data_IF_178500829306
#
_entry.id   IF_178500829306
#
_cell.length_a   1.000
_cell.length_b   1.000
_cell.length_c   1.000
_cell.angle_alpha   90.00
_cell.angle_beta   90.00
_cell.angle_gamma   90.00
#
_symmetry.space_group_name_H-M   'P 1'
#
loop_
_entity.id
_entity.type
_entity.pdbx_description
1 polymer ?
#
# COMPACT_ATOMS: atom_id res chain seq x y z
N UNK A 1 11.24 -12.44 18.57
CA UNK A 1 12.46 -11.31 18.11
C UNK A 1 11.18 -10.27 18.71
N UNK A 2 11.50 -8.90 19.55
CA UNK A 2 10.84 -8.46 19.68
C UNK A 2 10.41 -7.11 18.63
N UNK A 3 9.44 -6.71 18.62
CA UNK A 3 9.59 -5.23 17.59
C UNK A 3 8.37 -5.00 18.16
N UNK A 4 8.49 -3.11 17.70
CA UNK A 4 7.65 -2.49 17.81
C UNK A 4 7.26 -1.53 16.27
N UNK A 5 5.75 -0.90 16.35
CA UNK A 5 4.90 -0.52 14.96
C UNK A 5 4.44 0.69 15.68
N UNK A 6 5.11 1.92 15.27
CA UNK A 6 4.51 2.81 15.27
C UNK A 6 4.52 4.15 14.42
N UNK A 7 3.84 5.07 14.33
CA UNK A 7 3.53 6.05 13.16
C UNK A 7 5.21 6.68 13.13
N UNK A 8 5.53 7.10 12.01
CA UNK A 8 6.43 7.15 10.94
C UNK A 8 6.61 8.76 11.66
N UNK A 9 7.75 9.44 11.58
CA UNK A 9 8.30 10.59 11.68
C UNK A 9 9.48 11.18 10.71
N UNK A 10 9.46 12.62 10.73
CA UNK A 10 10.40 13.02 9.36
C UNK A 10 11.78 12.03 9.37
N UNK A 11 12.27 11.97 10.47
CA UNK A 11 13.75 11.30 10.40
C UNK A 11 13.62 9.71 9.87
N UNK A 12 12.26 8.84 9.73
CA UNK A 12 12.28 7.66 9.17
C UNK A 12 11.81 7.76 8.04
N UNK A 13 12.10 8.91 7.33
CA UNK A 13 11.92 8.92 5.49
C UNK A 13 13.14 8.40 5.12
N UNK A 14 14.02 8.52 5.78
CA UNK A 14 15.85 8.13 4.86
C UNK A 14 15.30 5.99 4.90
N UNK A 15 15.04 5.74 5.75
CA UNK A 15 14.49 4.61 6.12
C UNK A 15 13.43 3.76 5.01
N UNK A 16 12.52 4.95 4.92
CA UNK A 16 10.79 4.34 4.46
C UNK A 16 11.30 4.61 2.73
N UNK A 17 12.14 5.43 2.57
CA UNK A 17 12.84 5.74 1.09
C UNK A 17 13.75 4.34 0.54
N UNK A 18 14.15 3.91 1.34
CA UNK A 18 15.19 3.14 0.70
C UNK A 18 14.34 1.84 0.64
N UNK A 19 13.37 1.57 1.63
CA UNK A 19 12.47 0.30 1.90
C UNK A 19 11.34 0.65 0.68
N UNK A 20 10.82 1.45 0.27
CA UNK A 20 10.22 1.85 -1.37
C UNK A 20 11.02 1.46 -2.79
N UNK A 21 11.83 1.56 -2.51
CA UNK A 21 12.87 0.92 -3.55
C UNK A 21 12.96 -0.77 -3.69
N UNK A 22 13.28 -1.05 -2.37
CA UNK A 22 13.14 -2.39 -2.06
C UNK A 22 12.06 -2.94 -2.61
N UNK A 23 11.01 -2.45 -2.15
CA UNK A 23 9.75 -2.90 -2.95
C UNK A 23 9.13 -3.05 -4.17
N UNK A 24 10.06 -1.35 -4.85
CA UNK A 24 9.70 -1.59 -6.39
C UNK A 24 10.42 -2.30 -7.00
N UNK A 25 11.91 -2.63 -6.45
CA UNK A 25 13.00 -4.32 -6.94
C UNK A 25 11.57 -5.53 -6.96
N UNK A 26 11.48 -5.54 -5.54
CA UNK A 26 10.61 -6.86 -6.06
C UNK A 26 9.63 -7.35 -7.14
N UNK A 27 8.93 -5.69 -6.81
CA UNK A 27 7.51 -5.47 -7.89
C UNK A 27 7.89 -5.47 -9.04
N UNK A 28 9.17 -5.76 -9.64
CA UNK A 28 10.00 -5.42 -11.35
C UNK A 28 9.55 -3.99 -11.48
N UNK A 29 9.29 -2.88 -10.75
CA UNK A 29 9.11 -1.89 -10.59
C UNK A 29 10.21 -0.86 -10.88
N UNK A 30 11.36 -1.05 -10.46
CA UNK A 30 12.60 -0.49 -10.02
C UNK A 30 12.76 1.34 -11.16
N UNK A 31 12.68 0.82 -12.09
CA UNK A 31 12.37 2.28 -13.04
C UNK A 31 11.75 3.31 -12.57
N UNK A 32 10.20 2.93 -12.30
CA UNK A 32 9.79 3.94 -11.21
C UNK A 32 9.78 4.71 -10.06
N UNK A 33 10.84 4.55 -9.39
CA UNK A 33 11.50 4.79 -7.91
C UNK A 33 13.21 4.91 -7.92
N UNK A 34 13.88 6.03 -7.84
CA UNK A 34 15.35 6.83 -7.83
C UNK A 34 15.79 7.03 -6.81
N UNK A 35 16.16 6.25 -5.99
CA UNK A 35 16.50 6.66 -4.26
C UNK A 35 17.94 5.90 -4.04
N UNK A 36 18.69 5.87 -3.35
CA UNK A 36 19.16 4.94 -2.48
C UNK A 36 19.91 5.45 -1.20
N UNK A 37 19.96 4.57 0.00
CA UNK A 37 20.30 5.03 1.27
C UNK A 37 20.75 3.88 1.69
N UNK A 38 22.32 3.99 2.67
CA UNK A 38 22.54 3.04 3.33
C UNK A 38 22.26 2.99 4.61
N UNK A 39 22.11 1.80 5.63
CA UNK A 39 21.73 1.92 6.85
C UNK A 39 20.52 0.87 7.04
N UNK A 40 20.64 0.60 8.60
CA UNK A 40 19.45 -0.30 8.74
C UNK A 40 19.01 0.11 10.01
N UNK A 41 17.87 0.96 10.25
CA UNK A 41 17.24 0.78 11.75
C UNK A 41 15.29 0.71 11.48
N UNK A 42 15.17 0.50 10.33
CA UNK A 42 13.59 0.00 9.92
C UNK A 42 13.36 -0.94 9.28
N UNK A 43 12.65 -2.04 9.20
CA UNK A 43 12.42 -3.39 8.84
C UNK A 43 11.34 -3.63 7.79
N UNK A 44 10.28 -2.80 8.49
CA UNK A 44 9.33 -2.80 7.09
C UNK A 44 8.34 -1.93 7.27
N UNK A 45 7.78 -1.46 6.25
CA UNK A 45 6.36 -0.04 6.15
C UNK A 45 5.07 -0.13 6.08
N UNK A 46 4.37 0.46 6.09
CA UNK A 46 2.70 0.54 5.87
C UNK A 46 2.88 2.07 5.16
N UNK A 47 2.44 2.09 3.79
CA UNK A 47 1.68 3.76 3.74
C UNK A 47 0.27 3.48 3.23
N UNK A 48 -0.59 4.58 3.97
CA UNK A 48 -1.70 4.49 3.63
C UNK A 48 -2.57 5.80 3.62
N UNK A 49 -3.29 6.03 3.25
CA UNK A 49 -4.63 7.09 2.95
C UNK A 49 -5.98 6.49 3.27
N UNK A 50 -6.57 7.70 3.52
CA UNK A 50 -8.11 7.93 3.58
C UNK A 50 -8.74 7.73 2.22
N UNK A 51 -9.95 6.94 1.57
CA UNK A 51 -10.42 7.33 0.58
C UNK A 51 -12.57 7.13 0.99
N UNK A 52 -13.21 7.68 0.18
CA UNK A 52 -14.45 7.34 0.18
C UNK A 52 -15.01 6.53 -0.79
N UNK A 53 -16.18 5.70 -0.42
CA UNK A 53 -16.84 4.61 -0.53
C UNK A 53 -18.53 5.60 -0.86
N UNK A 54 -19.26 5.98 -2.08
CA UNK A 54 -20.12 6.72 -2.06
C UNK A 54 -21.90 5.88 -1.52
N UNK A 55 -21.30 4.61 -1.75
CA UNK A 55 -22.42 3.81 -1.07
C UNK A 55 -21.93 3.16 0.68
N UNK A 56 -20.81 3.20 0.98
CA UNK A 56 -20.36 2.67 2.63
C UNK A 56 -19.82 3.50 3.47
N UNK A 57 -19.55 4.94 2.93
CA UNK A 57 -18.40 5.77 3.57
C UNK A 57 -17.15 5.71 3.49
N UNK A 58 -16.52 6.45 4.49
CA UNK A 58 -14.93 6.37 4.75
C UNK A 58 -14.16 5.03 5.13
N UNK A 59 -13.24 4.94 4.53
CA UNK A 59 -12.54 3.90 4.23
C UNK A 59 -10.69 4.13 4.09
N UNK A 60 -9.97 3.13 4.78
CA UNK A 60 -8.67 3.20 4.21
C UNK A 60 -8.25 2.24 3.06
N UNK A 61 -7.41 3.44 2.34
CA UNK A 61 -6.98 2.72 1.21
C UNK A 61 -5.22 2.23 1.70
N UNK A 62 -4.99 1.14 1.67
CA UNK A 62 -3.50 1.10 2.16
C UNK A 62 -2.49 0.78 0.43
N UNK A 63 -1.73 1.59 0.34
CA UNK A 63 -0.66 1.71 -0.96
C UNK A 63 0.05 0.57 -1.13
N UNK A 64 0.78 0.25 0.34
CA UNK A 64 2.08 -0.22 0.32
C UNK A 64 2.29 -0.67 1.46
N UNK A 65 2.29 -1.87 1.66
CA UNK A 65 3.25 -2.61 2.94
C UNK A 65 4.02 -3.66 2.48
N UNK A 66 5.37 -3.39 3.35
CA UNK A 66 6.77 -3.79 2.61
C UNK A 66 7.42 -4.56 4.07
N UNK A 67 8.29 -5.54 4.07
CA UNK A 67 8.60 -6.06 5.28
C UNK A 67 9.85 -6.67 4.31
N UNK A 68 11.39 -6.04 4.86
CA UNK A 68 12.47 -7.24 4.19
C UNK A 68 12.60 -8.14 4.26
N UNK A 69 13.08 -8.92 3.20
CA UNK A 69 13.03 -10.61 2.96
C UNK A 69 13.64 -11.24 4.30
N UNK A 70 14.58 -10.10 5.20
CA UNK A 70 15.29 -11.37 6.40
C UNK A 70 14.41 -11.47 7.62
N UNK A 71 13.14 -10.30 7.92
CA UNK A 71 12.50 -10.29 8.67
C UNK A 71 11.24 -10.73 8.25
N UNK A 72 10.88 -11.63 7.21
CA UNK A 72 9.52 -12.44 6.88
C UNK A 72 9.49 -13.12 7.25
N UNK A 73 7.94 -13.38 7.64
CA UNK A 73 7.67 -14.70 8.82
C UNK A 73 7.70 -14.62 9.84
N UNK A 74 8.44 -13.52 10.58
CA UNK A 74 8.23 -13.60 12.11
C UNK A 74 6.89 -12.24 12.85
N UNK A 75 5.98 -12.22 11.67
CA UNK A 75 4.80 -11.08 12.27
C UNK A 75 4.77 -10.05 11.79
N UNK A 76 5.22 -9.33 11.41
CA UNK A 76 5.59 -8.07 11.26
C UNK A 76 4.86 -7.49 10.44
N UNK A 77 4.41 -8.06 9.15
CA UNK A 77 3.69 -7.53 7.93
C UNK A 77 2.27 -7.47 8.39
N UNK A 78 1.64 -8.98 9.33
CA UNK A 78 0.54 -8.68 9.90
C UNK A 78 0.64 -7.81 11.15
N UNK A 79 1.73 -7.41 12.03
CA UNK A 79 1.32 -6.10 12.50
C UNK A 79 1.09 -4.67 12.30
N UNK A 80 1.53 -4.58 10.99
CA UNK A 80 2.02 -3.02 10.12
C UNK A 80 0.57 -3.38 9.81
N UNK A 81 -0.03 -4.24 9.01
CA UNK A 81 -1.64 -4.00 8.27
C UNK A 81 -2.75 -3.88 9.38
N UNK A 82 -2.37 -4.94 10.52
CA UNK A 82 -3.60 -4.32 12.00
C UNK A 82 -3.53 -2.91 12.24
N UNK A 83 -2.46 -2.76 12.65
CA UNK A 83 -2.62 -1.48 12.94
C UNK A 83 -2.89 -0.41 11.95
N UNK A 84 -2.14 -0.66 10.81
CA UNK A 84 -3.78 0.23 9.69
C UNK A 84 -5.00 -0.10 10.02
N UNK A 85 -5.29 -0.99 10.18
CA UNK A 85 -6.98 -1.22 10.00
C UNK A 85 -7.43 -0.84 11.62
N UNK A 86 -6.45 -0.99 12.49
CA UNK A 86 -6.90 -0.01 13.90
C UNK A 86 -7.31 1.52 13.49
N UNK A 87 -6.46 2.15 13.05
CA UNK A 87 -5.79 3.29 13.06
C UNK A 87 -7.43 3.88 12.36
N UNK A 88 -7.76 2.88 10.79
CA UNK A 88 -8.88 3.09 10.09
C UNK A 88 -10.06 2.90 10.94
N UNK A 89 -10.25 2.18 12.17
CA UNK A 89 -11.42 1.88 12.75
C UNK A 89 -11.55 3.28 13.91
N UNK A 90 -10.39 3.56 14.58
CA UNK A 90 -10.66 4.68 15.28
C UNK A 90 -10.75 6.29 14.32
N UNK A 91 -11.04 6.41 12.95
CA UNK A 91 -10.75 7.44 12.47
C UNK A 91 -12.37 7.04 11.60
N UNK A 92 -13.10 5.83 12.00
CA UNK A 92 -14.72 5.57 11.65
C UNK A 92 -14.62 5.06 10.50
N UNK A 93 -13.36 4.64 9.45
CA UNK A 93 -13.43 4.44 8.35
C UNK A 93 -14.21 2.52 8.60
N UNK A 94 -14.81 2.06 7.29
CA UNK A 94 -15.73 0.73 7.57
C UNK A 94 -15.10 -0.57 6.99
N UNK A 95 -13.93 0.00 6.00
CA UNK A 95 -13.49 -0.95 5.19
C UNK A 95 -11.80 -0.72 4.85
N UNK A 96 -11.18 -1.23 4.30
CA UNK A 96 -9.91 -1.07 4.38
C UNK A 96 -9.71 -1.79 2.96
N UNK A 97 -9.08 -1.17 1.87
CA UNK A 97 -9.13 -1.28 0.38
C UNK A 97 -7.75 -1.33 -0.04
N UNK A 98 -7.11 -2.35 -0.68
CA UNK A 98 -5.71 -2.51 -1.06
C UNK A 98 -6.13 -2.86 -2.67
N UNK A 99 -4.01 -2.89 -3.13
CA UNK A 99 -4.05 -3.73 -4.56
C UNK A 99 -3.12 -4.84 -4.56
N UNK A 100 -3.40 -6.14 -5.05
CA UNK A 100 -2.29 -7.22 -5.56
C UNK A 100 -1.96 -7.03 -6.85
N UNK A 101 -0.29 -7.49 -6.56
CA UNK A 101 0.28 -7.96 -8.23
C UNK A 101 -0.46 -9.13 -8.45
N UNK A 102 -0.92 -9.43 -9.52
CA UNK A 102 -1.52 -10.83 -10.42
C UNK A 102 -0.63 -11.56 -9.80
N UNK A 103 0.61 -11.80 -10.57
CA UNK A 103 1.53 -12.76 -10.17
C UNK A 103 1.75 -12.81 -8.85
N UNK A 104 1.62 -11.76 -7.64
CA UNK A 104 2.20 -12.02 -6.39
C UNK A 104 0.97 -12.96 -5.55
N UNK A 105 0.64 -14.56 -5.63
CA UNK A 105 0.34 -15.32 -5.11
C UNK A 105 0.56 -15.54 -3.44
N UNK A 106 1.59 -15.18 -3.32
CA UNK A 106 1.82 -15.24 -2.01
C UNK A 106 1.38 -14.48 -0.85
N UNK A 107 1.32 -13.22 -1.51
CA UNK A 107 0.43 -11.94 -1.08
C UNK A 107 -0.48 -12.20 -0.84
N UNK A 108 -1.42 -12.39 -1.87
CA UNK A 108 -3.02 -12.37 -2.11
C UNK A 108 -3.48 -13.52 -1.12
N UNK A 109 -2.61 -14.71 -1.17
CA UNK A 109 -2.76 -16.36 0.16
C UNK A 109 -2.78 -15.38 1.16
N UNK A 110 -1.94 -15.05 2.05
CA UNK A 110 -1.57 -13.90 3.01
C UNK A 110 -3.01 -13.17 3.58
N UNK A 111 -3.99 -12.02 2.19
CA UNK A 111 -4.98 -11.62 2.59
C UNK A 111 -6.33 -12.80 2.41
N UNK A 112 -5.87 -13.44 1.55
CA UNK A 112 -7.22 -14.16 1.44
C UNK A 112 -7.47 -15.30 2.94
N UNK A 113 -6.30 -15.66 3.74
CA UNK A 113 -6.41 -16.53 4.85
C UNK A 113 -6.49 -15.59 6.26
N UNK A 114 -6.57 -14.03 5.68
CA UNK A 114 -7.10 -13.13 6.99
C UNK A 114 -8.45 -12.71 6.88
N UNK A 115 -9.33 -13.32 5.58
CA UNK A 115 -10.56 -12.86 5.27
C UNK A 115 -11.02 -11.83 4.72
N UNK A 116 -9.78 -11.21 3.87
CA UNK A 116 -9.83 -10.28 2.42
C UNK A 116 -10.51 -11.00 1.48
N UNK A 117 -11.57 -9.94 0.66
CA UNK A 117 -12.25 -10.45 -0.12
C UNK A 117 -11.08 -10.19 -1.72
N UNK A 118 -10.93 -11.18 -3.03
CA UNK A 118 -10.77 -10.53 -4.24
C UNK A 118 -12.31 -9.88 -5.10
N UNK A 119 -12.16 -8.72 -4.94
CA UNK A 119 -13.03 -7.97 -6.00
C UNK A 119 -13.18 -7.89 -7.09
N UNK A 120 -12.08 -7.87 -7.47
CA UNK A 120 -11.38 -8.80 -9.43
C UNK A 120 -12.54 -9.81 -9.85
N UNK A 121 -11.99 -10.98 -8.83
CA UNK A 121 -13.01 -12.31 -9.21
C UNK A 121 -14.54 -12.30 -8.47
N UNK A 122 -14.76 -11.04 -7.93
CA UNK A 122 -16.35 -11.66 -6.86
C UNK A 122 -17.03 -9.96 -7.62
N UNK A 123 -16.29 -9.56 -8.10
CA UNK A 123 -17.02 -7.92 -8.93
C UNK A 123 -17.10 -7.74 -10.12
N UNK A 124 -16.14 -7.82 -10.70
CA UNK A 124 -15.45 -7.81 -11.91
C UNK A 124 -15.03 -6.19 -12.16
N UNK A 125 -14.37 -5.82 -10.79
CA UNK A 125 -13.92 -4.12 -11.60
C UNK A 125 -12.47 -4.58 -12.19
N UNK A 126 -12.31 -3.13 -13.39
CA UNK A 126 -11.67 -2.76 -13.80
C UNK A 126 -10.31 -2.02 -13.18
N UNK A 127 -9.20 -1.80 -12.95
CA UNK A 127 -8.20 -0.63 -12.89
C UNK A 127 -7.72 -0.11 -13.59
N UNK A 128 -7.66 1.48 -14.04
CA UNK A 128 -7.86 1.62 -14.86
C UNK A 128 -6.94 3.60 -14.48
N UNK A 129 -5.84 3.69 -15.25
CA UNK A 129 -5.09 4.87 -15.24
C UNK A 129 -5.46 5.75 -16.34
N UNK A 130 -5.28 7.23 -16.04
CA UNK A 130 -4.80 8.19 -17.43
C UNK A 130 -3.11 8.75 -16.55
N UNK A 131 -2.49 8.68 -17.26
CA UNK A 131 -0.97 9.10 -17.52
C UNK A 131 -0.69 9.63 -18.25
N UNK A 132 0.22 10.54 -17.86
CA UNK A 132 1.21 11.81 -18.90
C UNK A 132 0.99 12.26 -19.58
N UNK A 133 0.80 12.25 -20.94
CA UNK A 133 0.23 13.41 -22.01
C UNK A 133 -1.14 12.85 -22.04
N UNK A 134 -1.83 11.68 -21.61
CA UNK A 134 -3.19 10.93 -21.98
C UNK A 134 -4.01 11.95 -20.49
N UNK A 135 -3.73 11.87 -19.60
CA UNK A 135 -4.17 12.60 -18.45
C UNK A 135 -4.02 14.24 -19.00
N UNK A 136 -3.38 14.90 -19.62
CA UNK A 136 -3.13 16.45 -19.73
C UNK A 136 -4.42 16.52 -21.36
N UNK A 137 -4.19 15.11 -22.07
CA UNK A 137 -5.15 15.60 -22.67
C UNK A 137 -7.22 15.40 -22.39
N UNK A 138 -6.80 15.03 -21.50
CA UNK A 138 -7.97 14.73 -20.73
C UNK A 138 -8.51 15.89 -20.01
N UNK A 139 -7.35 16.70 -19.42
CA UNK A 139 -7.69 18.02 -18.63
C UNK A 139 -8.14 19.24 -19.73
N UNK A 140 -7.74 19.32 -20.97
CA UNK A 140 -8.35 19.56 -21.80
C UNK A 140 -9.61 19.78 -22.38
N UNK A 141 -10.19 19.08 -22.43
CA UNK A 141 -11.70 18.75 -22.83
C UNK A 141 -12.49 18.97 -21.14
N UNK A 142 -11.47 19.45 -19.88
CA UNK A 142 -13.03 20.20 -19.29
C UNK A 142 -13.42 21.49 -19.83
N UNK A 143 -14.92 21.69 -19.50
CA UNK A 143 -15.51 23.01 -20.05
C UNK A 143 -14.90 24.18 -19.44
N UNK A 144 -14.21 25.22 -20.35
CA UNK A 144 -14.25 26.31 -20.15
C UNK A 144 -15.34 26.98 -19.38
N UNK A 145 -15.37 27.09 -17.90
CA UNK A 145 -16.29 28.13 -17.18
C UNK A 145 -15.95 30.12 -17.88
#
# INVERSE_FOLDING_TARGET
MEFTVRAAKPEDCKDVSRMIMELAIYEKMQDQVKISHKGHMKVGYALYFYTYSTWKGRSVYMEDLYVMPEFRGKGIGKALMSKVAAVGKEQQCIRMNFSVLDWNTQSLDFYLAKGAQDLTASEGWHFLRFDGETLDKLAEEAPKN
#
